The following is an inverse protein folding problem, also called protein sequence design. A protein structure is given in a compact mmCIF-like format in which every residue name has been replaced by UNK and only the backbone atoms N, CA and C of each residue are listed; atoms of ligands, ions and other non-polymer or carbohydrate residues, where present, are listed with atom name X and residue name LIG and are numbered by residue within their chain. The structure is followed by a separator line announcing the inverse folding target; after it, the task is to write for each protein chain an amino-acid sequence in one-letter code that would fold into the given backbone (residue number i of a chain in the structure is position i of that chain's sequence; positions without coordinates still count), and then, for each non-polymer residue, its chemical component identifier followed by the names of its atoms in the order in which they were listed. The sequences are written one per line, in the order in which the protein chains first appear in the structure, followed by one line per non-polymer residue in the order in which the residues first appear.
data_IF_064624375218
#
_entry.id   IF_064624375218
#
_cell.length_a   1.000
_cell.length_b   1.000
_cell.length_c   1.000
_cell.angle_alpha   90.00
_cell.angle_beta   90.00
_cell.angle_gamma   90.00
#
_symmetry.space_group_name_H-M   'P 1'
#
loop_
_entity.id
_entity.type
_entity.pdbx_description
1 polymer ?
#
# COMPACT_ATOMS: atom_id res chain seq x y z
N UNK A 1 5.61 12.01 3.17
CA UNK A 1 5.50 12.84 4.43
C UNK A 1 4.53 13.37 4.13
N UNK A 2 4.83 14.99 3.43
CA UNK A 2 3.74 16.28 3.18
C UNK A 2 3.01 15.91 3.12
N UNK A 3 2.02 15.41 2.32
CA UNK A 3 0.60 15.04 2.14
C UNK A 3 0.04 13.97 3.46
N UNK A 4 0.35 13.29 3.91
CA UNK A 4 0.20 12.66 5.21
C UNK A 4 0.32 13.22 6.46
N UNK A 5 0.67 14.31 6.76
CA UNK A 5 0.97 14.92 7.49
C UNK A 5 0.25 15.67 7.53
N UNK A 6 0.07 17.54 6.24
CA UNK A 6 -0.92 18.07 6.17
C UNK A 6 -2.60 16.89 5.65
N UNK A 7 -2.48 15.89 5.58
CA UNK A 7 -3.94 15.02 5.35
C UNK A 7 -4.66 14.94 6.58
N UNK A 8 -3.68 14.23 7.71
CA UNK A 8 -4.15 14.11 9.01
C UNK A 8 -4.49 15.60 9.80
N UNK A 9 -4.63 16.54 9.25
CA UNK A 9 -4.85 18.07 9.82
C UNK A 9 -3.90 18.46 11.10
N UNK A 10 -2.36 17.99 10.68
CA UNK A 10 -1.06 17.90 11.85
C UNK A 10 -1.30 17.36 13.31
N UNK A 11 -2.68 16.56 13.40
CA UNK A 11 -2.61 15.56 14.32
C UNK A 11 -2.09 14.27 14.10
N UNK A 12 -1.45 13.71 13.58
CA UNK A 12 -1.04 12.66 12.97
C UNK A 12 0.44 13.16 13.72
N UNK A 13 1.59 11.38 14.06
CA UNK A 13 2.08 11.71 14.42
C UNK A 13 3.33 11.37 13.62
N UNK A 14 4.00 12.45 13.52
CA UNK A 14 5.21 12.22 12.41
C UNK A 14 6.08 11.50 12.56
N UNK A 15 6.19 10.90 13.33
CA UNK A 15 7.49 9.62 13.16
C UNK A 15 6.95 8.58 12.99
N UNK A 16 5.74 7.87 13.31
CA UNK A 16 4.71 7.03 12.87
C UNK A 16 4.43 7.52 11.32
N UNK A 17 4.37 8.73 10.91
CA UNK A 17 4.33 8.76 9.53
C UNK A 17 5.24 8.80 8.41
N UNK A 18 6.54 9.24 8.92
CA UNK A 18 7.46 8.79 8.45
C UNK A 18 8.34 7.66 8.25
N UNK A 19 8.32 6.88 9.25
CA UNK A 19 8.83 5.43 9.19
C UNK A 19 7.44 5.06 7.87
N UNK A 20 6.20 5.00 8.09
CA UNK A 20 5.78 4.75 7.07
C UNK A 20 5.61 5.15 6.06
N UNK A 21 5.78 6.59 5.45
CA UNK A 21 6.51 6.83 4.22
C UNK A 21 7.78 6.40 3.64
N UNK A 22 8.90 5.99 4.08
CA UNK A 22 10.17 5.54 4.34
C UNK A 22 10.32 4.34 3.77
N UNK A 23 9.29 3.33 4.50
CA UNK A 23 9.30 1.73 3.99
C UNK A 23 8.23 1.34 3.20
N UNK A 24 7.24 2.47 3.10
CA UNK A 24 6.30 1.97 2.28
C UNK A 24 6.39 1.47 0.60
N UNK A 25 7.50 1.87 -0.01
CA UNK A 25 7.92 1.91 -1.48
C UNK A 25 8.50 0.10 -1.48
N UNK A 26 9.25 -0.58 0.08
CA UNK A 26 9.99 -2.18 0.18
C UNK A 26 8.46 -2.95 0.51
N UNK A 27 7.76 -2.16 1.10
CA UNK A 27 6.63 -3.07 1.34
C UNK A 27 5.83 -3.11 0.45
N UNK A 28 5.36 -2.38 -0.65
CA UNK A 28 4.98 -2.96 -1.73
C UNK A 28 5.34 -3.52 -2.53
N UNK A 29 6.96 -3.73 -2.91
CA UNK A 29 7.78 -4.57 -3.46
C UNK A 29 7.70 -5.69 -2.87
N UNK A 30 7.81 -5.76 -1.78
CA UNK A 30 7.21 -7.64 -1.37
C UNK A 30 6.39 -8.06 -1.47
N UNK A 31 5.29 -7.59 -1.47
CA UNK A 31 4.13 -7.91 -2.04
C UNK A 31 4.02 -8.16 -3.37
N UNK A 32 4.41 -7.58 -4.33
CA UNK A 32 4.82 -7.88 -5.88
C UNK A 32 5.50 -9.09 -5.94
N UNK A 33 6.30 -9.46 -5.12
CA UNK A 33 7.63 -10.61 -5.22
C UNK A 33 6.55 -11.74 -4.10
N UNK A 34 5.65 -11.53 -3.53
CA UNK A 34 4.95 -12.42 -2.69
C UNK A 34 4.19 -12.83 -4.19
N UNK A 35 3.56 -12.10 -5.21
CA UNK A 35 2.64 -12.92 -6.00
C UNK A 35 1.02 -12.01 -6.08
N UNK A 36 1.44 -11.06 -5.86
CA UNK A 36 0.32 -9.90 -5.73
C UNK A 36 0.21 -9.26 -7.16
N UNK A 37 -0.81 -9.75 -7.50
CA UNK A 37 -1.03 -9.36 -9.15
C UNK A 37 -1.19 -7.36 -9.68
N UNK A 38 -0.47 -6.66 -9.19
CA UNK A 38 -0.52 -5.59 -9.22
C UNK A 38 -0.57 -5.20 -11.16
N UNK A 39 -2.02 -4.62 -11.36
CA UNK A 39 -1.34 -3.99 -13.04
C UNK A 39 -0.31 -3.48 -12.85
N UNK A 40 -0.07 -3.40 -14.67
CA UNK A 40 1.66 -3.49 -14.91
C UNK A 40 1.39 -1.99 -15.85
N UNK A 41 2.18 -1.00 -16.14
CA UNK A 41 3.08 -0.40 -17.41
C UNK A 41 2.99 -0.96 -18.32
N UNK A 42 3.38 -0.45 -19.66
CA UNK A 42 3.71 -1.04 -20.72
C UNK A 42 5.61 -1.53 -20.71
N UNK A 43 6.26 -0.74 -19.59
CA UNK A 43 7.38 -1.13 -19.11
C UNK A 43 7.65 -1.92 -18.18
N UNK A 44 6.50 -3.04 -17.69
CA UNK A 44 6.12 -3.96 -16.95
C UNK A 44 7.06 -3.24 -15.45
N UNK A 45 6.93 -2.17 -15.19
CA UNK A 45 6.53 -1.13 -13.42
C UNK A 45 5.05 -1.89 -12.79
N UNK A 46 5.12 -1.75 -11.82
CA UNK A 46 3.58 -1.60 -11.09
C UNK A 46 2.78 -0.44 -11.20
N UNK A 47 1.73 -0.54 -11.97
CA UNK A 47 0.50 0.71 -12.60
C UNK A 47 0.29 1.46 -11.25
N UNK A 48 0.49 2.61 -11.53
CA UNK A 48 0.38 3.72 -10.40
C UNK A 48 -0.60 4.69 -10.63
N UNK A 49 -2.08 5.09 -10.23
CA UNK A 49 -3.06 5.55 -10.43
C UNK A 49 -2.96 7.43 -9.57
N UNK A 50 -3.72 8.33 -9.83
CA UNK A 50 -3.91 9.78 -9.05
C UNK A 50 -5.19 9.06 -7.88
N UNK A 51 -4.78 10.04 -7.38
CA UNK A 51 -5.87 9.39 -5.47
C UNK A 51 -5.62 10.96 -5.13
N UNK A 52 -6.68 11.23 -4.22
CA UNK A 52 -7.30 12.60 -3.49
C UNK A 52 -5.88 12.79 -2.64
N UNK A 53 -5.31 13.99 -2.14
CA UNK A 53 -4.51 14.21 -0.98
C UNK A 53 -3.50 14.07 -1.81
N UNK A 54 -2.81 13.77 -3.18
CA UNK A 54 -1.47 13.59 -3.49
C UNK A 54 -0.89 14.68 -4.65
N UNK A 55 0.19 15.15 -3.99
CA UNK A 55 0.86 16.14 -4.44
C UNK A 55 2.23 15.67 -5.16
N UNK A 56 3.08 16.41 -5.81
CA UNK A 56 4.43 16.50 -5.73
C UNK A 56 5.53 17.60 -5.20
N UNK A 57 6.02 17.87 -5.10
CA UNK A 57 6.93 19.04 -4.74
C UNK A 57 6.25 19.75 -3.56
N UNK A 58 5.60 18.93 -2.20
CA UNK A 58 5.27 19.56 -1.27
C UNK A 58 4.00 20.56 -1.30
N UNK A 59 3.24 20.04 -2.07
CA UNK A 59 1.86 20.84 -2.33
C UNK A 59 1.97 21.49 -3.84
N UNK A 60 2.88 21.75 -4.04
CA UNK A 60 3.47 22.98 -5.24
C UNK A 60 3.21 22.38 -6.77
N UNK A 61 3.47 21.06 -6.75
CA UNK A 61 4.11 19.78 -8.17
C UNK A 61 2.79 19.66 -8.89
N UNK A 62 1.69 19.84 -8.43
CA UNK A 62 0.05 19.38 -8.95
C UNK A 62 0.26 17.87 -8.50
N UNK A 63 -0.91 17.47 -9.37
CA UNK A 63 -0.72 15.79 -8.82
C UNK A 63 -0.27 14.95 -8.82
N UNK A 64 -0.19 14.40 -7.87
CA UNK A 64 0.96 12.94 -8.15
C UNK A 64 0.41 11.88 -8.52
N UNK A 65 0.64 10.79 -9.09
CA UNK A 65 0.03 9.19 -9.16
C UNK A 65 0.67 8.35 -8.38
N UNK A 66 0.59 8.37 -7.14
CA UNK A 66 1.25 6.83 -6.21
C UNK A 66 0.52 5.86 -5.81
N UNK A 67 -0.61 5.64 -6.05
CA UNK A 67 -1.56 4.36 -5.67
C UNK A 67 -1.49 3.31 -6.10
N UNK A 68 -0.48 2.41 -5.82
CA UNK A 68 -0.64 1.46 -6.30
C UNK A 68 -2.04 0.06 -6.62
N UNK A 69 -2.15 -0.19 -7.91
CA UNK A 69 -3.40 -0.74 -7.28
C UNK A 69 -3.58 -2.06 -8.59
N UNK A 70 -3.75 -3.00 -7.95
CA UNK A 70 -4.95 -4.49 -9.15
C UNK A 70 -5.79 -4.00 -9.99
N UNK A 71 -6.26 -2.88 -10.95
CA UNK A 71 -7.21 -2.75 -11.13
C UNK A 71 -7.83 -1.84 -10.17
N UNK A 72 -9.62 -2.06 -10.31
CA UNK A 72 -10.32 -1.53 -8.40
C UNK A 72 -10.47 -2.68 -7.79
N UNK A 73 -9.31 -3.86 -7.51
CA UNK A 73 -9.86 -5.02 -6.78
C UNK A 73 -8.39 -5.30 -5.77
N UNK A 74 -7.26 -4.14 -5.38
CA UNK A 74 -6.53 -4.49 -4.63
C UNK A 74 -6.49 -5.13 -3.57
N UNK A 75 -7.44 -4.34 -2.97
CA UNK A 75 -8.23 -4.80 -1.24
C UNK A 75 -8.48 -6.86 -1.57
N UNK A 76 -8.87 -7.61 -2.52
CA UNK A 76 -9.50 -8.40 -2.48
C UNK A 76 -7.71 -9.49 -2.81
N UNK A 77 -6.91 -8.99 -4.16
CA UNK A 77 -5.75 -9.23 -4.14
C UNK A 77 -4.42 -9.49 -3.70
N UNK A 78 -4.89 -8.28 -2.47
CA UNK A 78 -3.80 -8.34 -1.19
C UNK A 78 -4.17 -9.36 -0.28
N UNK A 79 -5.53 -9.54 0.15
CA UNK A 79 -5.75 -10.29 1.18
C UNK A 79 -5.65 -11.84 0.90
N UNK A 80 -6.21 -12.27 -0.70
CA UNK A 80 -5.54 -13.23 -1.09
C UNK A 80 -4.33 -13.63 -1.29
N UNK A 81 -3.52 -12.89 -2.13
CA UNK A 81 -2.07 -12.89 -1.37
C UNK A 81 -1.21 -13.61 -0.07
N UNK A 82 -1.87 -12.93 0.88
CA UNK A 82 -1.54 -12.37 2.41
C UNK A 82 -2.07 -13.79 3.01
N UNK A 83 -3.14 -14.20 2.63
CA UNK A 83 -3.60 -15.79 2.85
C UNK A 83 -2.51 -17.08 2.27
N UNK A 84 -2.37 -16.52 0.90
CA UNK A 84 -1.34 -17.65 0.51
C UNK A 84 -0.02 -17.92 0.57
N UNK A 85 0.49 -16.72 1.03
CA UNK A 85 1.63 -16.68 1.66
C UNK A 85 1.64 -17.02 3.65
N UNK A 86 0.61 -16.69 4.16
CA UNK A 86 0.19 -17.48 5.33
C UNK A 86 0.37 -19.10 5.24
N UNK A 87 -0.35 -19.68 4.03
CA UNK A 87 -0.15 -21.09 4.22
C UNK A 87 0.76 -21.64 3.88
N UNK A 88 2.35 -20.93 2.94
CA UNK A 88 3.46 -21.10 2.72
C UNK A 88 3.89 -21.18 3.68
N UNK A 89 3.89 -20.06 4.65
CA UNK A 89 4.33 -20.28 5.73
C UNK A 89 4.23 -20.99 7.07
N UNK A 90 3.33 -21.62 6.78
CA UNK A 90 2.36 -22.94 7.99
C UNK A 90 1.88 -22.49 9.02
N UNK A 91 1.73 -20.78 8.92
CA UNK A 91 0.91 -19.98 9.32
C UNK A 91 -0.54 -21.19 10.36
N UNK A 92 -0.75 -21.30 11.57
CA UNK A 92 -2.08 -21.79 12.39
C UNK A 92 -2.85 -20.83 12.47
N UNK A 93 -4.39 -21.33 11.60
CA UNK A 93 -5.63 -20.57 11.75
C UNK A 93 -6.26 -20.94 12.68
N UNK A 94 -6.90 -20.25 13.41
CA UNK A 94 -7.76 -20.49 14.08
C UNK A 94 -9.32 -19.77 13.19
N UNK A 95 -9.64 -20.38 12.31
CA UNK A 95 -11.12 -19.91 11.40
C UNK A 95 -11.92 -19.89 12.22
N UNK A 96 -12.74 -18.99 12.76
CA UNK A 96 -14.26 -18.83 12.51
C UNK A 96 -14.24 -19.30 14.43
N UNK A 97 -13.09 -18.50 15.21
CA UNK A 97 -13.26 -17.98 16.70
C UNK A 97 -13.39 -17.31 16.98
N UNK A 98 -14.06 -16.83 18.01
CA UNK A 98 -14.31 -15.31 18.78
C UNK A 98 -13.72 -15.34 19.78
N UNK A 99 -12.40 -14.43 19.90
CA UNK A 99 -12.22 -13.67 20.98
C UNK A 99 -13.24 -12.76 21.64
N UNK A 100 -13.10 -13.29 23.07
CA UNK A 100 -13.94 -12.72 24.78
C UNK A 100 -12.74 -11.83 25.29
#
# INVERSE_FOLDING_TARGET
MYDTVKGSDYIGDQDAIEYMCSVGPQAVFELDHMGLPFSRFENGRIYQRPFGGQSKNFGEGGQAARTCAAADRTGHALLHALYQGNLKGGTTFLNEWYAV
#
